data_IF_929354186814
#
_entry.id   IF_929354186814
#
_cell.length_a   1.000
_cell.length_b   1.000
_cell.length_c   1.000
_cell.angle_alpha   90.00
_cell.angle_beta   90.00
_cell.angle_gamma   90.00
#
_symmetry.space_group_name_H-M   'P 1'
#
loop_
_entity.id
_entity.type
_entity.pdbx_description
1 polymer ?
#
# COMPACT_ATOMS: atom_id res chain seq x y z
N UNK A 1 17.30 -6.37 8.03
CA UNK A 1 18.42 -5.72 6.91
C UNK A 1 19.64 -6.82 7.36
N UNK A 2 20.09 -7.36 8.45
CA UNK A 2 20.86 -7.96 8.69
C UNK A 2 21.09 -9.62 9.35
N UNK A 3 20.04 -9.44 8.67
CA UNK A 3 18.95 -11.24 8.75
C UNK A 3 19.87 -12.39 8.29
N UNK A 4 20.50 -13.28 8.77
CA UNK A 4 21.62 -13.87 8.15
C UNK A 4 21.00 -15.14 7.38
N UNK A 5 19.80 -15.33 7.60
CA UNK A 5 18.91 -16.43 6.34
C UNK A 5 18.46 -15.83 5.06
N UNK A 6 18.49 -14.55 4.86
CA UNK A 6 17.79 -13.69 3.87
C UNK A 6 18.96 -13.51 3.28
N UNK A 7 18.89 -13.69 1.52
CA UNK A 7 19.67 -13.13 0.72
C UNK A 7 19.59 -11.33 0.76
N UNK A 8 18.33 -10.54 0.64
CA UNK A 8 18.30 -9.86 0.60
C UNK A 8 16.89 -9.32 1.01
N UNK A 9 16.78 -7.66 1.65
CA UNK A 9 15.28 -7.43 2.42
C UNK A 9 14.89 -6.34 1.84
N UNK A 10 13.45 -6.07 1.17
CA UNK A 10 13.11 -5.10 0.30
C UNK A 10 12.18 -4.80 1.49
N UNK A 11 12.09 -3.22 1.41
CA UNK A 11 11.13 -2.70 2.14
C UNK A 11 10.35 -1.88 1.32
N UNK A 12 8.70 -2.01 1.81
CA UNK A 12 7.53 -1.29 0.99
C UNK A 12 6.43 -0.83 1.97
N UNK A 13 5.93 0.66 1.71
CA UNK A 13 4.90 0.64 2.44
C UNK A 13 3.38 -0.44 2.26
N UNK A 14 2.46 -0.61 3.28
CA UNK A 14 1.87 -1.47 2.86
C UNK A 14 1.04 -0.95 2.03
N UNK A 15 0.28 0.57 2.22
CA UNK A 15 -0.40 1.06 0.93
C UNK A 15 0.40 1.17 -0.09
N UNK A 16 1.22 1.07 -0.63
CA UNK A 16 1.49 1.31 -1.91
C UNK A 16 1.85 -0.52 -2.43
N UNK A 17 0.82 0.00 -3.54
CA UNK A 17 0.52 -1.47 -4.58
C UNK A 17 1.77 -1.72 -5.25
N UNK A 18 2.33 -3.09 -5.51
CA UNK A 18 3.65 -3.65 -6.16
C UNK A 18 2.97 -3.73 -7.49
N UNK A 19 3.66 -2.91 -8.40
CA UNK A 19 3.80 -2.98 -9.80
C UNK A 19 4.64 -3.78 -10.43
N UNK A 20 4.42 -4.13 -12.02
CA UNK A 20 5.58 -4.87 -12.79
C UNK A 20 6.56 -3.79 -12.81
N UNK A 21 6.89 -2.33 -12.90
CA UNK A 21 8.10 -2.09 -13.22
C UNK A 21 8.86 -2.06 -11.82
N UNK A 22 8.46 -1.78 -10.36
CA UNK A 22 8.50 -2.15 -9.36
C UNK A 22 9.53 -3.59 -9.29
N UNK A 23 8.60 -4.84 -9.95
CA UNK A 23 9.51 -5.81 -9.90
C UNK A 23 10.68 -5.97 -11.02
N UNK A 24 10.56 -5.36 -12.12
CA UNK A 24 11.58 -5.46 -12.55
C UNK A 24 12.61 -4.52 -12.16
N UNK A 25 12.49 -3.10 -11.55
CA UNK A 25 13.92 -2.40 -11.24
C UNK A 25 14.35 -3.59 -9.81
N UNK A 26 13.70 -3.95 -9.22
CA UNK A 26 14.04 -5.39 -8.15
C UNK A 26 15.17 -5.98 -8.82
N UNK A 27 14.33 -6.43 -9.91
CA UNK A 27 15.55 -7.72 -10.57
C UNK A 27 16.42 -7.14 -11.06
N UNK A 28 16.25 -5.91 -11.78
CA UNK A 28 18.02 -5.60 -12.64
C UNK A 28 18.75 -4.87 -11.11
N UNK A 29 17.98 -4.39 -10.15
CA UNK A 29 19.16 -4.40 -8.94
C UNK A 29 19.63 -5.97 -8.87
N UNK A 30 19.19 -6.85 -8.30
CA UNK A 30 19.51 -8.45 -8.15
C UNK A 30 20.52 -9.06 -8.60
N UNK A 31 20.24 -8.54 -10.00
CA UNK A 31 21.47 -8.94 -11.55
C UNK A 31 22.68 -7.76 -11.62
N UNK A 32 22.47 -6.69 -10.87
CA UNK A 32 23.65 -5.54 -10.81
C UNK A 32 25.09 -6.20 -9.77
N UNK A 33 24.54 -7.03 -9.47
CA UNK A 33 25.24 -6.99 -8.22
C UNK A 33 25.15 -6.17 -6.47
N UNK A 34 24.98 -4.77 -7.22
CA UNK A 34 24.56 -3.59 -6.43
C UNK A 34 24.82 -4.16 -4.70
N UNK A 35 25.05 -3.50 -3.83
CA UNK A 35 24.85 -3.67 -1.91
C UNK A 35 23.47 -3.19 -1.75
N UNK A 36 22.53 -1.89 -2.46
CA UNK A 36 21.63 -1.34 -1.67
C UNK A 36 20.62 -0.99 -3.21
N UNK A 37 19.46 -1.07 -2.90
CA UNK A 37 18.75 -0.53 -4.26
C UNK A 37 17.66 0.51 -3.64
N UNK A 38 17.48 1.52 -4.72
CA UNK A 38 16.46 2.94 -4.32
C UNK A 38 15.50 3.03 -5.80
N UNK A 39 14.51 3.53 -5.15
CA UNK A 39 13.34 3.94 -6.50
C UNK A 39 12.74 5.22 -6.15
N UNK A 40 13.29 5.86 -7.58
CA UNK A 40 12.34 7.53 -6.91
C UNK A 40 11.36 7.30 -8.52
N UNK A 41 10.34 7.24 -8.45
CA UNK A 41 9.23 7.06 -9.52
C UNK A 41 8.39 8.67 -9.59
N UNK A 42 8.41 9.56 -8.38
CA UNK A 42 7.81 11.04 -8.70
C UNK A 42 8.20 11.88 -8.05
N UNK A 43 7.91 13.04 -8.70
CA UNK A 43 8.14 14.42 -8.03
C UNK A 43 8.46 14.88 -6.76
N UNK A 44 7.80 14.15 -5.74
CA UNK A 44 7.51 14.21 -4.29
C UNK A 44 8.69 13.53 -3.86
N UNK A 45 9.55 12.66 -4.76
CA UNK A 45 10.28 11.57 -3.89
C UNK A 45 12.10 12.08 -3.83
N UNK A 46 12.43 13.30 -3.15
CA UNK A 46 12.68 14.26 -2.53
C UNK A 46 13.96 13.69 -1.68
N UNK A 47 13.91 12.48 -1.35
CA UNK A 47 14.42 11.99 -0.53
C UNK A 47 16.08 11.12 -0.65
N UNK A 48 17.24 10.88 0.13
CA UNK A 48 17.96 9.91 -0.81
C UNK A 48 17.78 8.75 -0.09
N UNK A 49 17.18 8.20 0.45
CA UNK A 49 16.70 6.82 0.30
C UNK A 49 14.80 7.33 1.19
N UNK A 50 14.29 6.64 0.22
CA UNK A 50 12.18 6.56 0.68
C UNK A 50 12.54 5.35 1.51
N UNK A 51 12.03 5.27 2.92
CA UNK A 51 11.79 4.42 3.80
C UNK A 51 11.07 3.15 3.40
N UNK A 52 10.09 3.91 2.25
CA UNK A 52 9.03 2.55 1.72
C UNK A 52 9.64 2.29 0.35
N UNK A 53 10.50 2.64 0.10
CA UNK A 53 11.12 2.04 -1.54
C UNK A 53 12.77 1.66 -1.56
N UNK A 54 12.74 0.91 -0.35
CA UNK A 54 14.39 0.65 -0.39
C UNK A 54 14.75 -1.08 -0.65
N UNK A 55 15.38 -0.99 -1.07
CA UNK A 55 16.11 -2.70 -0.72
C UNK A 55 17.78 -2.97 -0.21
N UNK A 56 17.97 -3.94 -0.18
CA UNK A 56 19.09 -4.41 0.87
C UNK A 56 20.14 -5.78 0.88
N UNK A 57 21.37 -5.84 0.22
CA UNK A 57 21.50 -7.60 0.37
C UNK A 57 22.09 -7.49 1.86
N UNK A 58 21.55 -8.85 2.45
CA UNK A 58 21.91 -8.88 3.79
C UNK A 58 23.48 -8.92 4.05
N UNK A 59 23.46 -8.17 5.57
CA UNK A 59 25.09 -8.15 6.05
C UNK A 59 25.56 -7.06 5.44
N UNK A 60 25.23 -6.27 5.12
CA UNK A 60 25.48 -5.18 4.22
C UNK A 60 25.49 -4.02 5.62
N UNK A 61 24.96 -4.13 6.37
CA UNK A 61 24.74 -3.47 7.61
C UNK A 61 24.89 -4.43 8.48
N UNK A 62 25.15 -4.12 9.30
CA UNK A 62 25.31 -4.93 10.63
C UNK A 62 25.39 -4.14 12.02
N UNK A 63 24.07 -5.36 12.60
CA UNK A 63 23.74 -4.21 13.98
C UNK A 63 22.86 -3.00 13.86
N UNK A 64 21.98 -3.20 12.86
CA UNK A 64 20.91 -2.17 12.59
C UNK A 64 20.49 -1.72 13.66
N UNK A 65 19.56 -2.78 14.29
CA UNK A 65 19.01 -2.84 15.39
C UNK A 65 19.35 -1.99 16.57
N UNK A 66 20.70 -2.39 17.06
CA UNK A 66 21.32 -1.25 17.71
C UNK A 66 21.56 0.22 17.40
N UNK A 67 22.18 0.34 16.21
CA UNK A 67 22.27 1.71 15.75
C UNK A 67 21.19 2.78 15.60
N UNK A 68 19.12 1.69 15.65
CA UNK A 68 18.26 2.35 15.63
C UNK A 68 18.55 2.57 16.97
N UNK A 69 18.68 1.96 17.86
CA UNK A 69 18.20 2.17 19.41
C UNK A 69 19.13 3.33 19.76
N UNK A 70 20.29 3.21 19.51
CA UNK A 70 21.07 4.36 19.51
C UNK A 70 20.65 5.45 19.03
N UNK A 71 20.56 5.87 18.11
CA UNK A 71 19.33 6.98 17.18
C UNK A 71 18.35 7.31 17.42
N UNK A 72 17.79 6.84 18.38
CA UNK A 72 16.36 6.95 19.26
C UNK A 72 16.06 7.86 20.50
N UNK A 73 17.49 6.95 21.28
CA UNK A 73 17.75 7.17 22.40
C UNK A 73 18.34 8.79 22.34
N UNK A 74 19.31 9.25 21.29
CA UNK A 74 20.11 10.65 20.84
C UNK A 74 19.16 11.64 20.55
N UNK A 75 18.41 11.56 20.08
CA UNK A 75 17.12 12.53 19.25
C UNK A 75 16.15 13.15 20.46
N UNK A 76 15.76 12.43 21.19
CA UNK A 76 14.69 12.93 22.42
C UNK A 76 13.45 12.91 21.78
N UNK A 77 12.01 13.07 22.17
CA UNK A 77 10.76 12.79 22.07
C UNK A 77 9.85 13.39 20.85
N UNK A 78 10.77 14.74 20.61
CA UNK A 78 10.22 15.23 19.73
C UNK A 78 10.07 15.33 18.29
N UNK A 79 11.39 14.91 17.93
CA UNK A 79 12.19 14.13 17.02
C UNK A 79 11.23 13.15 15.77
N UNK A 80 10.17 12.20 16.44
CA UNK A 80 9.67 11.18 16.41
C UNK A 80 8.51 11.00 15.29
N UNK A 81 7.73 11.96 15.15
CA UNK A 81 6.32 11.82 14.96
C UNK A 81 6.03 11.11 13.48
N UNK A 82 6.82 11.49 12.65
CA UNK A 82 6.77 11.41 11.25
C UNK A 82 8.33 11.07 10.39
N UNK A 83 9.17 11.39 11.08
CA UNK A 83 10.63 11.32 9.78
C UNK A 83 11.84 11.01 10.23
N UNK A 84 11.42 9.89 11.68
CA UNK A 84 12.82 9.74 12.13
C UNK A 84 13.30 8.24 11.33
N UNK A 85 12.56 7.70 10.74
CA UNK A 85 12.95 6.74 9.52
C UNK A 85 13.97 7.31 8.95
N UNK A 86 13.38 8.26 8.30
CA UNK A 86 13.93 9.27 7.57
C UNK A 86 15.07 9.76 7.62
N UNK A 87 15.06 10.43 8.87
CA UNK A 87 16.75 10.62 9.24
C UNK A 87 17.63 9.87 9.63
N UNK A 88 17.37 9.22 10.39
CA UNK A 88 18.50 7.75 10.25
C UNK A 88 18.80 6.99 9.11
N UNK A 89 17.84 6.76 8.03
CA UNK A 89 18.38 6.57 6.64
C UNK A 89 19.16 7.69 5.99
N UNK A 90 19.24 8.50 5.94
CA UNK A 90 20.04 9.76 5.43
C UNK A 90 21.22 10.01 6.27
N UNK A 91 21.22 10.22 7.63
CA UNK A 91 22.38 10.44 8.30
C UNK A 91 23.40 8.64 8.61
N UNK A 92 22.63 7.54 8.53
CA UNK A 92 23.53 6.58 9.38
C UNK A 92 23.59 5.65 8.15
N UNK A 93 22.51 5.26 7.02
CA UNK A 93 22.55 4.22 6.08
C UNK A 93 22.89 4.89 4.78
N UNK A 94 22.49 6.22 4.25
CA UNK A 94 22.97 6.72 2.76
C UNK A 94 24.86 6.67 2.99
N UNK A 95 25.53 7.39 3.98
CA UNK A 95 26.67 7.60 4.25
C UNK A 95 27.76 5.92 3.91
N UNK A 96 26.68 4.67 4.44
CA UNK A 96 27.92 3.81 4.27
C UNK A 96 27.37 2.83 2.99
N UNK A 97 25.91 3.29 1.87
CA UNK A 97 25.57 2.75 0.65
C UNK A 97 25.74 3.66 -0.39
N UNK A 98 26.28 4.66 -0.05
CA UNK A 98 26.13 5.77 -1.24
C UNK A 98 27.02 5.36 -2.79
N UNK A 99 28.23 4.85 -1.98
CA UNK A 99 29.42 4.08 -3.59
C UNK A 99 28.85 2.84 -3.61
N UNK A 100 27.48 1.93 -3.60
CA UNK A 100 27.05 0.57 -3.77
C UNK A 100 25.96 0.47 -3.90
N UNK A 101 25.55 1.29 -4.82
CA UNK A 101 23.82 1.67 -4.98
C UNK A 101 23.72 1.13 -6.34
N UNK A 102 22.09 0.72 -6.41
CA UNK A 102 21.48 1.20 -7.75
C UNK A 102 20.12 1.77 -7.60
N UNK A 103 20.10 2.65 -8.15
CA UNK A 103 18.53 4.18 -7.63
C UNK A 103 18.50 3.72 -9.28
N UNK A 104 16.70 3.65 -9.10
CA UNK A 104 15.73 3.53 -10.24
C UNK A 104 15.13 4.99 -9.82
N UNK A 105 15.23 5.82 -10.86
CA UNK A 105 15.21 7.76 -10.77
C UNK A 105 14.14 8.18 -12.04
N UNK A 106 13.06 7.94 -11.70
CA UNK A 106 12.40 8.75 -12.88
C UNK A 106 12.63 10.31 -13.11
N UNK A 107 12.88 11.00 -12.38
CA UNK A 107 12.69 12.18 -12.23
C UNK A 107 14.15 13.03 -12.14
N UNK A 108 14.88 12.83 -11.24
CA UNK A 108 15.94 13.61 -11.01
C UNK A 108 17.41 12.71 -11.50
N UNK A 109 17.56 12.05 -11.94
CA UNK A 109 19.17 11.60 -12.26
C UNK A 109 20.32 11.02 -11.13
N UNK A 110 19.78 11.51 -9.53
CA UNK A 110 20.96 11.79 -8.72
C UNK A 110 21.49 10.51 -8.51
N UNK A 111 22.98 10.85 -8.53
CA UNK A 111 24.14 9.67 -8.40
C UNK A 111 24.42 9.41 -9.61
N UNK A 112 25.85 8.69 -9.10
CA UNK A 112 26.66 7.77 -10.23
C UNK A 112 26.35 6.48 -11.32
N UNK A 113 25.31 5.69 -10.10
CA UNK A 113 25.20 4.91 -10.57
C UNK A 113 22.78 5.01 -10.63
N UNK A 114 22.66 5.56 -11.57
CA UNK A 114 21.07 5.86 -11.59
C UNK A 114 20.92 4.80 -12.86
N UNK A 115 20.02 4.21 -12.93
CA UNK A 115 19.16 3.50 -13.74
C UNK A 115 17.63 4.64 -14.29
N UNK A 116 17.26 5.21 -15.39
CA UNK A 116 15.99 5.28 -15.70
C UNK A 116 14.76 4.81 -15.48
N UNK A 117 13.63 5.13 -14.85
CA UNK A 117 12.72 4.17 -14.68
C UNK A 117 11.95 4.98 -15.84
N UNK A 118 11.22 3.77 -17.22
CA UNK A 118 10.47 4.21 -17.75
C UNK A 118 9.36 3.94 -17.85
N UNK A 119 8.41 4.92 -18.52
CA UNK A 119 6.53 5.24 -18.30
C UNK A 119 6.46 4.00 -19.32
N UNK A 120 5.25 2.82 -18.69
CA UNK A 120 4.92 2.26 -19.96
C UNK A 120 3.39 2.63 -20.62
N UNK A 121 2.91 4.30 -20.59
CA UNK A 121 2.09 4.94 -20.95
C UNK A 121 2.46 6.57 -21.18
N UNK A 122 2.20 6.81 -21.80
CA UNK A 122 2.00 8.83 -22.05
C UNK A 122 1.62 9.38 -20.82
N UNK A 123 2.56 10.47 -20.35
CA UNK A 123 2.26 11.25 -19.49
C UNK A 123 0.35 11.92 -19.60
N UNK A 124 -0.49 11.80 -18.43
CA UNK A 124 -1.99 12.17 -18.75
C UNK A 124 -2.63 11.08 -18.83
N UNK A 125 -2.24 10.06 -19.79
CA UNK A 125 -2.82 8.94 -19.92
C UNK A 125 -2.96 7.91 -18.39
N UNK A 126 -1.85 7.99 -17.27
CA UNK A 126 -2.06 7.31 -16.20
C UNK A 126 -3.08 8.06 -15.05
N UNK A 127 -3.42 6.88 -14.01
CA UNK A 127 -4.36 7.49 -13.28
C UNK A 127 -3.88 7.99 -12.30
N UNK A 128 -4.28 9.15 -11.61
CA UNK A 128 -3.47 9.64 -10.30
C UNK A 128 -2.87 8.85 -9.39
N UNK A 129 -1.57 8.95 -9.05
CA UNK A 129 -0.96 7.89 -8.04
C UNK A 129 -0.07 6.80 -8.92
N UNK A 130 -0.19 6.85 -9.84
CA UNK A 130 0.43 5.79 -10.70
C UNK A 130 1.70 5.41 -10.50
N UNK A 131 2.33 6.30 -9.30
CA UNK A 131 4.15 6.56 -9.73
C UNK A 131 4.01 5.05 -8.18
N UNK A 132 5.53 4.65 -8.30
CA UNK A 132 5.56 3.58 -7.56
C UNK A 132 6.06 3.75 -6.10
N UNK A 133 5.31 3.19 -5.03
CA UNK A 133 5.25 3.69 -3.74
C UNK A 133 3.99 4.76 -3.20
N UNK A 134 3.40 5.17 -4.19
CA UNK A 134 1.97 6.10 -3.83
C UNK A 134 1.17 5.12 -2.81
N UNK A 135 1.04 5.99 -1.66
CA UNK A 135 -0.13 5.72 -1.22
C UNK A 135 -1.74 6.02 -1.74
N UNK A 136 -2.30 4.19 -1.99
CA UNK A 136 -3.58 4.27 -2.96
C UNK A 136 -4.52 4.37 -1.89
N UNK A 137 -4.78 3.93 -0.12
CA UNK A 137 -5.85 3.83 0.31
C UNK A 137 -6.44 5.81 0.71
N UNK A 138 -6.62 6.46 -0.11
CA UNK A 138 -6.97 7.54 0.10
C UNK A 138 -8.50 7.65 0.00
N UNK A 139 -9.43 7.11 -0.67
CA UNK A 139 -11.11 6.95 -0.18
C UNK A 139 -11.50 6.53 0.93
N UNK A 140 -12.01 7.37 1.48
CA UNK A 140 -12.66 7.02 3.00
C UNK A 140 -14.38 6.79 2.81
N UNK A 141 -14.93 5.95 3.47
CA UNK A 141 -16.18 5.41 3.29
C UNK A 141 -16.62 4.85 4.68
N UNK A 142 -17.58 6.28 5.47
CA UNK A 142 -17.52 5.95 6.63
C UNK A 142 -19.15 5.59 6.88
N UNK A 143 -19.66 4.81 7.74
CA UNK A 143 -21.14 4.93 8.20
C UNK A 143 -21.24 4.59 10.04
N UNK A 144 -22.32 4.73 10.25
CA UNK A 144 -22.66 4.34 11.44
C UNK A 144 -23.90 3.21 11.85
N UNK A 145 -23.59 2.47 12.65
CA UNK A 145 -24.44 1.26 12.92
C UNK A 145 -25.21 1.77 13.99
N UNK A 146 -26.51 1.61 14.41
CA UNK A 146 -27.55 2.26 15.15
C UNK A 146 -27.22 1.30 16.32
N UNK A 147 -27.34 -0.12 15.73
CA UNK A 147 -27.17 -1.91 16.82
C UNK A 147 -25.85 -2.12 16.74
N UNK A 148 -25.62 -2.69 18.03
CA UNK A 148 -23.71 -3.36 18.30
C UNK A 148 -24.50 -4.69 17.12
N UNK A 149 -23.01 -5.26 16.50
CA UNK A 149 -22.74 -6.59 16.17
C UNK A 149 -22.69 -7.56 17.31
N UNK A 150 -23.35 -8.73 16.90
CA UNK A 150 -23.11 -9.52 17.71
C UNK A 150 -21.70 -10.35 17.89
N UNK A 151 -21.33 -11.21 18.94
CA UNK A 151 -19.87 -11.72 18.82
C UNK A 151 -19.38 -12.41 17.67
N UNK A 152 -18.65 -12.18 17.17
CA UNK A 152 -18.27 -12.68 15.89
C UNK A 152 -18.87 -12.30 14.26
N UNK A 153 -19.36 -11.25 14.48
CA UNK A 153 -20.10 -10.85 13.46
C UNK A 153 -19.23 -8.95 12.99
N UNK A 154 -18.79 -9.00 11.75
CA UNK A 154 -18.53 -7.90 11.08
C UNK A 154 -19.49 -7.14 9.78
N UNK A 155 -18.96 -6.08 10.13
CA UNK A 155 -19.77 -5.28 9.12
C UNK A 155 -18.66 -4.98 7.79
N UNK A 156 -19.27 -5.70 6.65
CA UNK A 156 -18.60 -5.52 5.36
C UNK A 156 -19.44 -4.44 4.47
N UNK A 157 -18.70 -3.61 3.23
CA UNK A 157 -18.45 -2.95 2.70
C UNK A 157 -18.67 -3.87 1.21
N UNK A 158 -19.48 -3.97 0.18
CA UNK A 158 -20.01 -4.56 -0.71
C UNK A 158 -19.79 -3.37 -1.70
N UNK A 159 -18.72 -3.73 -2.87
CA UNK A 159 -18.88 -2.66 -4.13
C UNK A 159 -19.26 -3.91 -5.23
N UNK A 160 -20.90 -2.84 -6.43
CA UNK A 160 -20.71 -3.66 -7.43
C UNK A 160 -20.72 -2.64 -8.51
N UNK A 161 -20.19 -3.16 -9.80
CA UNK A 161 -20.23 -2.25 -10.87
C UNK A 161 -21.44 -2.36 -11.73
N UNK A 162 -21.42 -1.36 -12.61
CA UNK A 162 -22.48 -1.11 -13.33
C UNK A 162 -23.98 -2.20 -13.83
N UNK A 163 -22.60 -3.58 -14.20
CA UNK A 163 -23.74 -4.69 -14.33
C UNK A 163 -24.79 -5.09 -13.01
N UNK A 164 -24.36 -4.87 -11.38
CA UNK A 164 -24.18 -5.49 -10.23
C UNK A 164 -23.32 -6.54 -9.95
N UNK A 165 -22.22 -7.06 -10.80
CA UNK A 165 -21.37 -8.02 -10.76
C UNK A 165 -20.35 -7.69 -9.44
N UNK A 166 -20.34 -8.42 -8.48
CA UNK A 166 -19.55 -8.23 -7.45
C UNK A 166 -18.10 -7.07 -7.72
N UNK A 167 -17.61 -5.92 -7.54
CA UNK A 167 -15.86 -5.86 -7.14
C UNK A 167 -15.40 -6.60 -5.71
N UNK A 168 -15.75 -5.96 -4.93
CA UNK A 168 -14.85 -6.46 -3.99
C UNK A 168 -16.04 -6.47 -2.55
N UNK A 169 -15.71 -7.31 -1.54
CA UNK A 169 -16.54 -7.53 -0.27
C UNK A 169 -15.55 -7.21 0.98
N UNK A 170 -15.13 -6.21 1.72
CA UNK A 170 -14.39 -6.06 2.42
C UNK A 170 -14.88 -5.76 4.20
N UNK A 171 -14.27 -6.12 5.08
CA UNK A 171 -14.83 -5.97 6.60
C UNK A 171 -14.35 -4.47 6.65
N UNK A 172 -15.49 -3.89 7.17
CA UNK A 172 -15.00 -2.34 7.89
C UNK A 172 -14.60 -2.40 9.41
N UNK A 173 -14.12 -1.19 9.55
CA UNK A 173 -13.15 -1.07 10.56
C UNK A 173 -13.82 -0.34 11.58
N UNK A 174 -13.75 -0.69 13.24
CA UNK A 174 -14.81 0.20 14.13
C UNK A 174 -13.67 1.10 14.43
N UNK A 175 -14.58 2.60 14.28
CA UNK A 175 -13.58 3.76 14.79
C UNK A 175 -13.43 3.61 16.27
N UNK A 176 -12.61 3.89 17.08
CA UNK A 176 -12.26 4.84 18.23
C UNK A 176 -12.73 5.60 18.84
N UNK A 177 -14.35 5.63 19.70
CA UNK A 177 -14.63 7.34 19.92
C UNK A 177 -14.02 7.75 21.19
N UNK A 178 -13.20 8.88 20.91
CA UNK A 178 -12.49 9.54 22.04
C UNK A 178 -13.20 9.50 23.37
N UNK A 179 -14.64 9.33 23.34
CA UNK A 179 -15.41 8.78 24.19
C UNK A 179 -16.58 7.78 24.08
N UNK A 180 -16.72 7.14 25.26
CA UNK A 180 -17.61 6.18 24.96
C UNK A 180 -19.18 6.80 24.69
N UNK A 181 -20.15 6.86 23.53
CA UNK A 181 -21.19 6.95 23.19
C UNK A 181 -21.66 6.31 23.73
N UNK A 182 -23.02 6.77 24.73
CA UNK A 182 -23.88 6.51 25.20
C UNK A 182 -24.74 5.48 25.13
N UNK A 183 -25.25 5.34 23.66
CA UNK A 183 -25.52 4.67 22.91
C UNK A 183 -25.08 3.03 22.12
N UNK A 184 -26.01 2.33 21.88
CA UNK A 184 -25.27 0.73 21.23
C UNK A 184 -24.60 1.37 19.90
N UNK A 185 -24.51 2.62 19.56
CA UNK A 185 -24.17 3.46 17.73
C UNK A 185 -22.88 3.58 17.85
N UNK A 186 -22.44 2.69 16.59
CA UNK A 186 -20.86 3.04 16.98
C UNK A 186 -20.22 3.43 15.41
N UNK A 187 -19.54 3.99 15.35
CA UNK A 187 -18.76 4.36 13.51
C UNK A 187 -17.92 3.53 13.14
N UNK A 188 -17.94 3.15 11.98
CA UNK A 188 -17.09 2.34 11.14
C UNK A 188 -16.51 2.86 9.94
N UNK A 189 -15.21 2.71 9.59
CA UNK A 189 -15.01 3.17 8.57
C UNK A 189 -14.20 2.20 7.57
N UNK A 190 -13.70 2.18 6.32
CA UNK A 190 -12.73 1.91 5.63
C UNK A 190 -12.43 2.78 4.03
N UNK A 191 -10.57 2.25 4.44
CA UNK A 191 -9.98 2.90 3.56
C UNK A 191 -9.82 2.50 1.96
N UNK A 192 -10.14 2.92 1.06
CA UNK A 192 -10.33 2.39 -0.52
C UNK A 192 -9.45 3.00 -1.36
N UNK A 193 -8.49 2.24 -2.48
CA UNK A 193 -8.14 2.39 -3.83
C UNK A 193 -8.66 3.93 -4.28
N UNK A 194 -7.92 5.56 -4.65
CA UNK A 194 -8.33 6.21 -4.88
C UNK A 194 -8.99 6.31 -6.15
N UNK A 195 -8.97 5.28 -7.38
CA UNK A 195 -9.28 4.73 -8.52
C UNK A 195 -11.29 4.48 -8.30
N UNK A 196 -11.37 3.66 -7.38
CA UNK A 196 -12.81 3.43 -6.47
C UNK A 196 -13.20 4.83 -6.22
N UNK A 197 -13.17 6.05 -6.31
CA UNK A 197 -13.58 7.29 -6.37
C UNK A 197 -14.75 8.04 -6.82
N UNK A 198 -14.11 8.03 -7.98
CA UNK A 198 -14.48 8.23 -9.61
C UNK A 198 -16.01 7.29 -9.59
N UNK A 199 -15.81 6.02 -10.28
CA UNK A 199 -17.14 5.17 -10.34
C UNK A 199 -18.12 5.40 -9.16
N UNK A 200 -17.57 5.25 -7.94
CA UNK A 200 -18.87 5.80 -6.85
C UNK A 200 -19.05 7.24 -7.07
N UNK A 201 -18.83 8.02 -7.17
CA UNK A 201 -18.87 9.44 -7.30
C UNK A 201 -20.31 9.58 -7.99
N UNK A 202 -19.68 8.62 -9.60
CA UNK A 202 -20.59 9.07 -10.42
C UNK A 202 -21.50 8.16 -10.50
N UNK A 203 -21.59 7.21 -9.14
CA UNK A 203 -22.79 6.25 -9.22
C UNK A 203 -22.70 4.81 -10.34
N UNK A 204 -21.70 4.99 -11.14
CA UNK A 204 -21.26 3.81 -12.15
C UNK A 204 -21.41 2.72 -11.37
N UNK A 205 -20.92 2.77 -9.81
CA UNK A 205 -20.49 1.66 -9.12
C UNK A 205 -21.59 1.62 -7.80
N UNK A 206 -22.06 0.92 -7.09
CA UNK A 206 -22.86 0.90 -5.73
C UNK A 206 -22.30 -0.21 -4.96
N UNK A 207 -22.44 1.26 -3.84
CA UNK A 207 -22.52 0.49 -2.45
C UNK A 207 -23.27 -0.29 -1.52
N UNK A 208 -23.30 -1.31 -0.57
CA UNK A 208 -23.72 -1.71 0.10
C UNK A 208 -23.37 -2.01 1.16
N UNK A 209 -23.62 -2.12 2.35
CA UNK A 209 -23.70 -2.79 3.79
C UNK A 209 -24.35 -3.56 3.95
N UNK A 210 -23.86 -4.59 4.51
CA UNK A 210 -24.15 -5.70 5.36
C UNK A 210 -23.54 -6.43 6.47
N UNK A 211 -24.24 -7.05 7.19
CA UNK A 211 -23.61 -7.76 8.65
C UNK A 211 -23.59 -9.17 8.44
N UNK A 212 -21.83 -9.70 8.77
CA UNK A 212 -22.09 -11.03 8.26
C UNK A 212 -21.02 -11.46 9.13
N UNK A 213 -20.88 -12.65 9.21
CA UNK A 213 -19.81 -13.69 9.90
C UNK A 213 -18.11 -13.41 9.58
N UNK A 214 -17.51 -12.97 10.58
CA UNK A 214 -15.76 -12.66 10.58
C UNK A 214 -15.39 -13.90 9.05
N UNK A 215 -13.89 -13.18 8.13
CA UNK A 215 -13.83 -14.14 7.42
C UNK A 215 -14.13 -14.30 6.12
N UNK A 216 -15.06 -13.51 5.51
CA UNK A 216 -16.07 -13.81 4.26
C UNK A 216 -15.74 -12.28 3.21
N UNK A 217 -14.33 -11.92 3.56
CA UNK A 217 -14.06 -10.90 2.35
C UNK A 217 -13.86 -12.09 0.98
N UNK A 218 -14.30 -11.26 0.29
CA UNK A 218 -14.15 -11.58 -1.31
C UNK A 218 -13.80 -10.49 -2.67
N UNK A 219 -13.24 -10.79 -3.59
CA UNK A 219 -12.53 -10.40 -4.99
C UNK A 219 -13.34 -10.60 -6.19
N UNK A 220 -14.31 -9.77 -6.41
CA UNK A 220 -14.84 -10.37 -7.83
C UNK A 220 -14.42 -9.88 -8.90
N UNK A 221 -15.20 -10.00 -10.04
CA UNK A 221 -13.94 -9.53 -11.08
C UNK A 221 -13.97 -8.00 -11.62
N UNK A 222 -14.64 -6.92 -10.76
CA UNK A 222 -14.22 -5.83 -11.17
C UNK A 222 -13.07 -5.26 -10.23
N UNK A 223 -12.50 -6.09 -9.34
CA UNK A 223 -10.78 -5.57 -8.94
C UNK A 223 -10.05 -5.44 -9.88
N UNK A 224 -9.69 -4.18 -9.59
CA UNK A 224 -7.85 -4.05 -9.97
C UNK A 224 -7.29 -4.99 -10.83
N UNK A 225 -7.63 -5.40 -12.27
CA UNK A 225 -7.20 -6.07 -12.85
C UNK A 225 -5.50 -6.58 -12.79
N UNK A 226 -4.84 -7.31 -12.57
CA UNK A 226 -3.24 -7.69 -12.64
C UNK A 226 -2.81 -7.04 -13.69
N UNK A 227 -3.00 -7.11 -14.82
CA UNK A 227 -3.16 -6.37 -16.08
C UNK A 227 -2.72 -4.87 -16.22
N UNK A 228 -3.81 -4.03 -15.49
CA UNK A 228 -3.94 -2.93 -14.70
C UNK A 228 -2.35 -1.94 -13.98
N UNK A 229 -2.15 -3.20 -13.38
CA UNK A 229 -0.91 -3.14 -12.33
C UNK A 229 0.11 -3.01 -12.81
N UNK A 230 0.29 -3.22 -14.42
CA UNK A 230 1.77 -3.77 -14.98
C UNK A 230 1.93 -5.19 -15.14
N UNK A 231 1.25 -6.33 -14.06
CA UNK A 231 1.54 -7.51 -13.94
C UNK A 231 0.61 -8.29 -15.20
N UNK A 232 1.37 -8.51 -16.35
CA UNK A 232 1.16 -9.82 -17.24
C UNK A 232 1.20 -11.17 -15.92
N UNK A 233 0.50 -11.33 -15.60
CA UNK A 233 -0.39 -13.06 -14.89
C UNK A 233 -1.00 -13.32 -15.72
N UNK A 234 -1.03 -14.61 -16.13
CA UNK A 234 -1.91 -15.29 -17.36
C UNK A 234 -3.31 -15.90 -16.83
N UNK A 235 -4.41 -15.86 -16.36
CA UNK A 235 -5.35 -16.01 -16.10
C UNK A 235 -5.78 -17.33 -15.06
N UNK A 236 -5.80 -17.86 -13.90
CA UNK A 236 -6.59 -18.83 -13.86
C UNK A 236 -7.74 -18.92 -12.93
N UNK A 237 -8.71 -20.00 -13.02
CA UNK A 237 -10.04 -19.66 -13.12
C UNK A 237 -11.16 -19.80 -11.38
N UNK A 238 -12.12 -19.31 -11.58
CA UNK A 238 -12.95 -19.17 -11.06
C UNK A 238 -13.74 -20.36 -10.13
N UNK A 239 -14.26 -19.53 -8.82
CA UNK A 239 -15.71 -20.98 -8.28
C UNK A 239 -16.55 -19.78 -7.72
N UNK A 240 -17.61 -19.86 -8.05
CA UNK A 240 -19.07 -19.11 -7.72
C UNK A 240 -19.34 -19.71 -6.01
N UNK A 241 -19.96 -18.97 -5.35
CA UNK A 241 -20.48 -19.01 -4.28
C UNK A 241 -22.20 -18.31 -4.48
N UNK A 242 -23.27 -18.84 -3.83
CA UNK A 242 -24.54 -18.38 -3.90
C UNK A 242 -24.72 -17.25 -2.82
N UNK A 243 -25.35 -15.85 -2.56
CA UNK A 243 -26.06 -15.61 -1.70
C UNK A 243 -27.56 -15.40 -1.75
N UNK A 244 -28.50 -15.20 -0.67
CA UNK A 244 -29.79 -15.24 -0.51
C UNK A 244 -29.98 -13.30 -0.45
N UNK A 245 -30.60 -12.50 -1.11
CA UNK A 245 -31.08 -11.54 -0.83
C UNK A 245 -31.94 -10.97 -0.06
N UNK A 246 -32.45 -10.09 0.74
CA UNK A 246 -33.12 -9.55 1.90
C UNK A 246 -33.61 -8.26 1.48
N UNK A 247 -35.22 -7.74 0.98
CA UNK A 247 -35.01 -6.52 0.27
C UNK A 247 -35.23 -5.67 1.60
N UNK A 248 -34.89 -4.55 0.72
CA UNK A 248 -35.20 -3.25 1.34
C UNK A 248 -36.20 -2.41 1.97
N UNK A 249 -37.11 -2.37 3.03
CA UNK A 249 -38.28 -1.74 3.09
C UNK A 249 -37.85 -0.61 3.47
N UNK A 250 -39.49 0.38 2.64
CA UNK A 250 -39.13 1.90 2.19
C UNK A 250 -38.60 2.89 3.13
#
# INVERSE_FOLDING_TARGET
>A
MDDAQADCVVVRDVDALIDAREAQAVQQWRQSGQAFHIIRDDCCHTELILAGLLGIRSGVLRGIAKSMADFVQTQGDAAWRRYADQLFLRHHVWPAVRAHHLAHDRIYGFGDRVQQLELFAPRGTLPLNAFIGAHHATCRVQCELEQALAPGECLYLTLSDATGTLVFRYPMHRLSAPTPQPDHRSAWDIHLPRLYAEPLQSGRWTQNFSVMAEGLDSVGAGSIEAQVLGMGLDACTSTSTSSRSLDPVP
#
